data_IF_709925052052
#
_entry.id   IF_709925052052
#
_cell.length_a   1.000
_cell.length_b   1.000
_cell.length_c   1.000
_cell.angle_alpha   90.00
_cell.angle_beta   90.00
_cell.angle_gamma   90.00
#
_symmetry.space_group_name_H-M   'P 1'
#
loop_
_entity.id
_entity.type
_entity.pdbx_description
1 polymer ?
#
# COMPACT_ATOMS: atom_id res chain seq x y z
N UNK A 1 -4.67 -18.46 -6.34
CA UNK A 1 -4.97 -19.21 -4.96
C UNK A 1 -5.93 -18.21 -3.91
N UNK A 2 -7.07 -18.80 -3.94
CA UNK A 2 -8.47 -17.83 -3.11
C UNK A 2 -8.55 -18.58 -1.95
N UNK A 3 -9.30 -17.82 -0.95
CA UNK A 3 -10.00 -18.31 0.15
C UNK A 3 -11.42 -17.18 0.35
N UNK A 4 -12.27 -17.43 0.34
CA UNK A 4 -13.09 -16.77 0.42
C UNK A 4 -13.48 -16.59 1.72
N UNK A 5 -14.15 -15.84 2.00
CA UNK A 5 -14.71 -15.44 3.45
C UNK A 5 -15.47 -16.60 4.24
N UNK A 6 -16.04 -17.60 3.00
CA UNK A 6 -17.23 -18.86 4.21
C UNK A 6 -15.92 -19.67 4.49
N UNK A 7 -15.06 -19.49 4.10
CA UNK A 7 -13.56 -20.34 4.53
C UNK A 7 -13.48 -20.32 6.23
N UNK A 8 -12.95 -21.10 6.74
CA UNK A 8 -12.51 -21.12 8.07
C UNK A 8 -10.96 -20.22 8.38
N UNK A 9 -11.19 -19.45 9.11
CA UNK A 9 -10.13 -18.83 9.47
C UNK A 9 -8.41 -19.47 9.68
N UNK A 10 -8.71 -20.65 10.23
CA UNK A 10 -7.46 -21.66 9.61
C UNK A 10 -7.45 -22.20 8.33
N UNK A 11 -7.69 -21.99 7.75
CA UNK A 11 -7.99 -21.84 5.77
C UNK A 11 -7.46 -20.68 5.87
N UNK A 12 -7.75 -19.85 5.84
CA UNK A 12 -6.81 -18.25 5.67
C UNK A 12 -5.35 -18.12 6.14
N UNK A 13 -5.31 -18.63 6.98
CA UNK A 13 -3.75 -18.96 7.02
C UNK A 13 -3.10 -20.04 6.87
N UNK A 14 -3.40 -21.17 6.61
CA UNK A 14 -2.77 -21.94 5.92
C UNK A 14 -2.68 -21.87 4.53
N UNK A 15 -3.03 -21.14 3.83
CA UNK A 15 -3.46 -20.56 2.38
C UNK A 15 -1.87 -19.75 2.36
N UNK A 16 -2.18 -18.92 3.63
CA UNK A 16 -1.02 -17.50 3.38
C UNK A 16 0.27 -18.11 3.18
N UNK A 17 0.29 -18.83 4.41
CA UNK A 17 1.81 -19.79 4.82
C UNK A 17 1.98 -20.52 3.40
N UNK A 18 1.33 -21.27 2.72
CA UNK A 18 1.87 -22.04 1.71
C UNK A 18 2.07 -21.09 0.35
N UNK A 19 1.13 -20.01 0.72
CA UNK A 19 1.91 -18.61 -0.83
C UNK A 19 2.27 -18.30 -0.31
N UNK A 20 3.33 -17.34 0.87
CA UNK A 20 4.63 -17.26 1.22
C UNK A 20 5.55 -18.11 0.58
N UNK A 21 5.30 -19.38 1.48
CA UNK A 21 6.91 -20.44 1.00
C UNK A 21 6.61 -20.48 -0.20
N UNK A 22 6.01 -20.90 -1.19
CA UNK A 22 6.23 -20.88 -2.49
C UNK A 22 6.68 -19.44 -3.19
N UNK A 23 6.16 -18.50 -2.86
CA UNK A 23 6.87 -17.16 -3.08
C UNK A 23 8.33 -16.89 -3.18
N UNK A 24 8.86 -17.60 -1.91
CA UNK A 24 10.57 -17.60 -1.60
C UNK A 24 11.09 -18.87 -2.35
N UNK A 25 10.50 -19.56 -2.84
CA UNK A 25 11.19 -20.29 -3.61
C UNK A 25 11.35 -19.95 -4.82
N UNK A 26 10.66 -19.86 -5.26
CA UNK A 26 10.56 -18.85 -6.80
C UNK A 26 11.52 -17.78 -6.74
N UNK A 27 11.96 -16.75 -5.64
CA UNK A 27 13.06 -15.97 -5.58
C UNK A 27 14.08 -15.91 -4.97
N UNK A 28 14.23 -17.39 -4.14
CA UNK A 28 15.14 -18.29 -4.40
C UNK A 28 16.19 -18.98 -5.77
N UNK A 29 14.84 -19.40 -6.91
CA UNK A 29 15.57 -19.35 -7.83
C UNK A 29 15.19 -17.88 -9.15
N UNK A 30 15.85 -17.01 -8.44
CA UNK A 30 16.13 -15.46 -9.02
C UNK A 30 15.03 -14.88 -9.73
N UNK A 31 13.54 -15.27 -9.33
CA UNK A 31 12.32 -14.91 -9.94
C UNK A 31 11.89 -13.48 -9.32
N UNK A 32 11.71 -12.72 -10.06
CA UNK A 32 10.16 -11.82 -9.33
C UNK A 32 9.42 -11.94 -9.41
N UNK A 33 8.64 -11.83 -8.01
CA UNK A 33 7.42 -12.47 -7.38
C UNK A 33 6.95 -10.98 -7.35
N UNK A 34 5.47 -11.14 -7.04
CA UNK A 34 4.22 -10.22 -7.03
C UNK A 34 3.33 -11.04 -6.08
N UNK A 35 2.96 -10.56 -4.87
CA UNK A 35 1.85 -10.89 -4.30
C UNK A 35 1.13 -9.62 -3.75
N UNK A 36 -0.11 -9.79 -4.67
CA UNK A 36 -1.71 -9.40 -4.26
C UNK A 36 -2.39 -9.78 -3.30
N UNK A 37 -2.33 -9.27 -1.86
CA UNK A 37 -3.09 -9.45 -0.72
C UNK A 37 -4.18 -8.96 -0.53
N UNK A 38 -5.46 -9.79 -0.39
CA UNK A 38 -6.49 -8.62 -0.10
C UNK A 38 -7.17 -9.88 1.03
N UNK A 39 -7.07 -8.71 1.95
CA UNK A 39 -6.85 -7.74 2.86
C UNK A 39 -5.95 -8.32 4.19
N UNK A 40 -4.67 -7.25 4.46
CA UNK A 40 -3.91 -8.07 5.94
C UNK A 40 -4.34 -8.00 6.60
N UNK A 41 -5.63 -7.20 6.88
CA UNK A 41 -6.61 -6.79 7.65
C UNK A 41 -7.62 -7.98 8.35
N UNK A 42 -7.80 -8.85 6.74
CA UNK A 42 -8.05 -10.25 7.35
C UNK A 42 -7.66 -10.97 7.68
N UNK A 43 -6.31 -11.11 7.19
CA UNK A 43 -5.34 -11.65 7.56
C UNK A 43 -5.28 -11.69 9.22
N UNK A 44 -4.68 -10.73 9.67
CA UNK A 44 -4.45 -10.65 10.85
C UNK A 44 -5.38 -10.96 12.04
N UNK A 45 -6.90 -10.77 11.24
CA UNK A 45 -7.95 -11.51 12.11
C UNK A 45 -8.12 -12.88 12.48
N UNK A 46 -7.88 -13.27 11.08
CA UNK A 46 -8.09 -14.82 11.10
C UNK A 46 -6.79 -15.59 12.02
N UNK A 47 -5.83 -14.78 12.08
CA UNK A 47 -4.30 -15.24 13.32
C UNK A 47 -5.04 -14.35 14.53
N UNK A 48 -5.80 -13.78 14.78
CA UNK A 48 -6.19 -13.26 16.42
C UNK A 48 -7.35 -14.47 16.31
N UNK A 49 -7.85 -15.06 15.84
CA UNK A 49 -8.80 -16.22 16.01
C UNK A 49 -8.29 -17.73 16.22
N UNK A 50 -7.11 -17.87 15.67
CA UNK A 50 -6.85 -18.83 15.80
C UNK A 50 -5.35 -19.24 16.33
N UNK A 51 -4.74 -18.33 16.74
CA UNK A 51 -3.67 -18.13 17.60
C UNK A 51 -3.74 -18.56 19.02
N UNK A 52 -3.42 -19.37 19.74
CA UNK A 52 -3.12 -19.15 21.46
C UNK A 52 -3.26 -18.25 22.05
N UNK A 53 -3.91 -17.94 22.90
CA UNK A 53 -3.34 -16.35 23.78
C UNK A 53 -2.50 -16.46 24.18
N UNK A 54 -2.03 -15.55 24.66
CA UNK A 54 -1.00 -14.77 25.09
C UNK A 54 -0.69 -14.35 26.44
N UNK A 55 -1.85 -14.69 27.04
CA UNK A 55 -2.56 -13.66 28.01
C UNK A 55 -2.26 -12.02 28.26
N UNK A 56 -1.82 -11.83 26.83
CA UNK A 56 -1.56 -10.43 26.79
C UNK A 56 -2.69 -9.87 25.60
N UNK A 57 -3.25 -8.55 26.15
CA UNK A 57 -4.45 -7.91 24.85
C UNK A 57 -4.13 -6.93 24.59
N UNK A 58 -4.02 -6.30 23.47
CA UNK A 58 -3.76 -4.74 22.97
C UNK A 58 -5.27 -4.09 23.36
N UNK A 59 -4.99 -2.52 22.87
CA UNK A 59 -6.40 -2.10 22.57
C UNK A 59 -7.17 -2.70 21.21
N UNK A 60 -8.70 -2.59 21.26
CA UNK A 60 -9.37 -4.01 20.75
C UNK A 60 -9.41 -4.90 20.56
N UNK A 61 -9.04 -5.45 21.47
CA UNK A 61 -9.24 -7.17 21.72
C UNK A 61 -7.97 -7.74 20.84
N UNK A 62 -6.39 -7.03 20.34
CA UNK A 62 -5.84 -8.41 19.45
C UNK A 62 -4.91 -8.66 20.29
N UNK A 63 -4.68 -9.92 20.39
CA UNK A 63 -3.15 -10.46 21.04
C UNK A 63 -1.88 -9.85 20.47
N UNK A 64 -0.73 -9.41 20.75
CA UNK A 64 0.25 -9.54 20.09
C UNK A 64 0.84 -10.26 19.56
N UNK A 65 0.72 -12.12 20.35
CA UNK A 65 0.90 -13.05 19.17
C UNK A 65 0.44 -12.99 18.11
N UNK A 66 -0.72 -12.48 17.51
CA UNK A 66 -1.45 -13.04 16.32
C UNK A 66 -1.11 -12.42 15.32
N UNK A 67 -0.12 -10.90 15.58
CA UNK A 67 0.59 -9.73 14.42
C UNK A 67 1.82 -10.77 14.23
N UNK A 68 2.29 -11.66 14.86
CA UNK A 68 3.76 -12.21 14.58
C UNK A 68 3.68 -12.64 12.82
N UNK A 69 2.75 -13.35 12.42
CA UNK A 69 3.07 -14.49 11.62
C UNK A 69 2.50 -13.54 10.25
N UNK A 70 1.22 -12.56 10.41
CA UNK A 70 1.24 -11.56 9.66
C UNK A 70 2.09 -10.51 9.44
N UNK A 71 2.44 -9.86 10.34
CA UNK A 71 4.08 -8.72 9.74
C UNK A 71 5.36 -9.61 9.59
N UNK A 72 5.68 -11.42 9.33
CA UNK A 72 6.52 -11.87 8.64
C UNK A 72 5.71 -12.05 7.76
N UNK A 73 4.77 -12.14 7.24
CA UNK A 73 4.70 -12.06 5.81
C UNK A 73 4.21 -10.86 4.81
N UNK A 74 4.38 -10.08 5.38
CA UNK A 74 4.56 -8.46 5.05
C UNK A 74 5.75 -8.38 4.60
N UNK A 75 6.63 -8.59 5.87
CA UNK A 75 8.21 -8.36 5.97
C UNK A 75 9.19 -9.10 5.18
N UNK A 76 8.24 -10.23 4.80
CA UNK A 76 9.03 -11.57 3.23
C UNK A 76 9.59 -10.30 2.21
N UNK A 77 8.87 -8.98 1.92
CA UNK A 77 8.71 -8.37 0.70
C UNK A 77 10.13 -7.60 0.90
N UNK A 78 11.29 -8.24 0.08
CA UNK A 78 12.43 -7.55 -0.45
C UNK A 78 12.71 -7.55 -1.58
N UNK A 79 13.60 -6.64 -2.03
CA UNK A 79 14.35 -6.91 -3.28
C UNK A 79 16.05 -7.58 -2.47
N UNK A 80 16.30 -8.83 -3.50
CA UNK A 80 17.06 -9.53 -3.28
C UNK A 80 18.98 -9.19 -3.74
N UNK A 81 19.80 -8.90 -3.25
CA UNK A 81 21.48 -8.92 -3.97
C UNK A 81 21.70 -9.70 -4.94
N UNK A 82 21.43 -10.95 -4.67
CA UNK A 82 22.02 -12.21 -5.57
C UNK A 82 21.08 -12.32 -6.68
N UNK A 83 19.84 -11.49 -7.42
CA UNK A 83 19.16 -11.76 -7.87
C UNK A 83 17.39 -12.12 -7.13
N UNK A 84 16.65 -11.97 -7.78
CA UNK A 84 14.97 -11.86 -7.82
C UNK A 84 14.80 -10.60 -6.64
N UNK A 85 13.52 -11.30 -6.72
CA UNK A 85 12.63 -9.76 -5.65
C UNK A 85 10.80 -10.68 -5.23
N UNK A 86 10.87 -10.40 -4.06
CA UNK A 86 9.67 -10.59 -2.96
C UNK A 86 8.95 -9.10 -3.70
N UNK A 87 7.96 -8.68 -4.18
CA UNK A 87 6.88 -7.14 -3.98
C UNK A 87 6.02 -8.11 -3.31
N UNK A 88 5.11 -7.60 -2.03
CA UNK A 88 3.89 -7.80 -1.50
C UNK A 88 3.04 -6.13 -1.82
N UNK A 89 1.96 -6.45 -2.51
CA UNK A 89 0.95 -5.20 -2.29
C UNK A 89 -0.27 -5.65 -1.36
N UNK A 90 -0.50 -5.15 -0.14
CA UNK A 90 -1.72 -5.38 0.56
C UNK A 90 -2.64 -4.53 0.95
N UNK A 91 -4.13 -4.46 0.37
CA UNK A 91 -5.04 -3.82 0.96
C UNK A 91 -5.05 -3.59 2.82
N UNK A 92 -5.32 -2.53 3.25
CA UNK A 92 -5.80 -2.56 5.14
C UNK A 92 -6.68 -1.45 4.61
N UNK A 93 -7.65 -2.27 5.92
CA UNK A 93 -8.89 -1.41 5.84
C UNK A 93 -9.15 -0.52 6.91
N UNK A 94 -9.32 0.87 6.83
CA UNK A 94 -9.33 2.19 8.21
C UNK A 94 -10.77 2.81 7.88
N UNK A 95 -11.05 3.31 8.83
CA UNK A 95 -12.25 3.80 9.04
C UNK A 95 -13.16 2.79 9.37
N UNK A 96 -13.10 1.39 9.77
CA UNK A 96 -13.94 0.57 9.45
C UNK A 96 -14.98 0.71 10.89
N UNK A 97 -14.34 1.70 12.31
CA UNK A 97 -15.13 1.53 13.50
C UNK A 97 -14.45 0.96 14.32
N UNK A 98 -13.66 -0.31 13.89
CA UNK A 98 -13.07 -1.47 14.96
C UNK A 98 -11.76 -1.01 14.71
N UNK A 99 -11.43 -0.76 16.83
CA UNK A 99 -10.70 -0.39 17.21
C UNK A 99 -9.05 -1.44 16.63
N UNK A 100 -9.55 -2.92 17.11
CA UNK A 100 -8.77 -3.65 16.43
C UNK A 100 -7.93 -3.53 14.81
N UNK A 101 -8.86 -3.31 13.76
CA UNK A 101 -8.13 -2.66 12.58
C UNK A 101 -7.42 -1.14 12.32
N UNK A 102 -7.82 -0.85 13.44
CA UNK A 102 -6.76 0.84 13.79
C UNK A 102 -5.66 0.26 14.05
N UNK A 103 -5.25 -0.72 14.93
CA UNK A 103 -4.37 -1.42 15.78
C UNK A 103 -3.50 -1.99 14.09
N UNK A 104 -3.91 -2.89 13.99
CA UNK A 104 -3.52 -3.46 12.93
C UNK A 104 -2.99 -2.59 11.55
N UNK A 105 -4.06 -1.78 11.33
CA UNK A 105 -3.10 -0.62 10.40
C UNK A 105 -1.66 -0.38 10.89
N UNK A 106 -1.98 0.32 12.29
CA UNK A 106 -0.63 1.42 12.83
C UNK A 106 0.38 0.32 12.56
N UNK A 107 0.37 -1.19 13.29
CA UNK A 107 1.76 -1.87 13.31
C UNK A 107 2.00 -2.43 12.00
N UNK A 108 0.90 -2.44 10.79
CA UNK A 108 2.22 -2.18 9.04
C UNK A 108 2.33 -1.69 8.77
N UNK A 109 1.71 0.18 8.96
CA UNK A 109 2.19 1.14 8.55
C UNK A 109 3.72 1.31 8.79
N UNK A 110 4.57 0.63 10.30
CA UNK A 110 5.49 0.81 10.70
C UNK A 110 6.87 -0.63 10.00
N UNK A 111 5.67 -1.61 9.56
CA UNK A 111 6.84 -2.52 8.63
C UNK A 111 6.72 -2.23 7.18
N UNK A 112 5.46 -1.94 6.40
CA UNK A 112 5.68 -1.11 5.06
C UNK A 112 6.67 0.16 4.39
N UNK A 113 6.79 -0.26 3.19
CA UNK A 113 7.58 1.11 2.89
C UNK A 113 7.04 1.87 1.67
N UNK A 114 5.98 1.43 1.14
CA UNK A 114 4.79 1.98 0.47
C UNK A 114 3.68 2.11 1.01
N UNK A 115 3.14 3.19 0.77
CA UNK A 115 1.44 3.58 0.92
C UNK A 115 0.65 4.49 0.26
N UNK A 116 -0.24 3.87 -0.22
CA UNK A 116 -1.22 4.49 -1.55
C UNK A 116 -2.36 4.57 -0.38
N UNK A 117 -3.22 5.87 -0.36
CA UNK A 117 -3.93 6.22 0.91
C UNK A 117 -5.29 6.52 -0.34
N UNK A 118 -5.97 5.51 0.12
CA UNK A 118 -7.84 6.11 -0.55
C UNK A 118 -8.74 7.08 -0.54
N UNK A 119 -9.11 7.77 -0.63
CA UNK A 119 -10.06 8.75 0.11
C UNK A 119 -11.72 8.70 -0.45
N UNK A 120 -12.34 8.30 0.89
CA UNK A 120 -13.88 8.12 0.70
C UNK A 120 -14.57 9.39 0.04
N UNK A 121 -14.17 10.75 0.41
CA UNK A 121 -14.86 11.72 -0.36
C UNK A 121 -14.78 11.86 -1.49
N UNK A 122 -13.45 11.71 -2.11
CA UNK A 122 -13.42 11.85 -3.78
C UNK A 122 -14.40 10.19 -4.22
N UNK A 123 -14.36 9.33 -3.71
CA UNK A 123 -15.42 8.08 -4.11
C UNK A 123 -16.75 9.10 -4.26
N UNK A 124 -16.70 8.96 -2.57
CA UNK A 124 -18.41 9.76 -2.70
C UNK A 124 -18.97 10.73 -4.07
N UNK A 125 -17.94 11.75 -4.20
CA UNK A 125 -17.94 12.52 -4.80
C UNK A 125 -17.85 11.91 -6.64
N UNK A 126 -17.81 10.70 -6.76
CA UNK A 126 -17.22 10.02 -7.52
C UNK A 126 -16.47 9.93 -8.65
N UNK A 127 -14.89 10.74 -8.05
CA UNK A 127 -13.48 10.85 -9.03
C UNK A 127 -13.12 9.79 -9.03
N UNK A 128 -12.42 9.14 -9.31
CA UNK A 128 -11.78 8.14 -9.74
C UNK A 128 -10.21 8.64 -10.62
N UNK A 129 -9.43 7.59 -10.22
CA UNK A 129 -9.31 7.18 -8.98
C UNK A 129 -9.16 7.64 -7.72
N UNK A 130 -9.59 7.20 -6.72
CA UNK A 130 -9.97 8.30 -5.42
C UNK A 130 -8.64 8.24 -4.68
N UNK A 131 -7.67 8.37 -5.38
CA UNK A 131 -6.28 8.81 -4.48
C UNK A 131 -5.64 9.82 -3.59
N UNK A 132 -5.65 9.75 -2.14
CA UNK A 132 -5.00 10.83 -1.95
C UNK A 132 -3.67 10.91 -2.12
N UNK A 133 -3.29 11.67 -3.03
CA UNK A 133 -1.13 11.89 -3.09
C UNK A 133 -0.91 12.25 -1.91
N UNK A 134 -1.45 13.40 -1.31
CA UNK A 134 -0.59 14.24 -0.36
C UNK A 134 -0.18 12.69 0.62
N UNK A 135 -0.78 12.18 1.31
CA UNK A 135 -0.49 10.88 2.36
C UNK A 135 -0.36 9.72 1.70
N UNK A 136 -0.36 9.57 0.25
CA UNK A 136 0.23 8.51 -0.33
C UNK A 136 1.68 8.77 -0.19
N UNK A 137 2.69 7.57 -0.45
CA UNK A 137 3.95 7.75 -0.66
C UNK A 137 5.14 6.63 -0.47
N UNK A 138 6.21 6.53 -1.11
CA UNK A 138 7.24 5.46 -0.73
C UNK A 138 8.33 6.15 -0.46
N UNK A 139 9.17 5.31 0.82
CA UNK A 139 9.76 5.91 1.01
C UNK A 139 11.53 5.20 0.33
N UNK A 140 12.34 6.08 -0.14
CA UNK A 140 13.37 5.89 -0.67
C UNK A 140 13.03 5.88 -2.05
N UNK A 141 12.43 7.12 -2.54
CA UNK A 141 11.83 7.05 -3.74
C UNK A 141 12.88 7.39 -4.98
N UNK A 142 13.89 8.32 -4.29
CA UNK A 142 15.26 8.75 -5.10
C UNK A 142 15.91 7.74 -5.53
N UNK A 143 15.62 6.25 -5.19
CA UNK A 143 16.16 4.97 -5.89
C UNK A 143 15.27 4.64 -7.26
N UNK A 144 13.84 5.25 -7.24
CA UNK A 144 13.01 4.49 -7.98
C UNK A 144 12.79 5.61 -9.21
N UNK A 145 12.85 7.07 -9.38
CA UNK A 145 12.23 8.10 -9.93
C UNK A 145 13.57 8.73 -10.44
N UNK A 146 13.69 8.89 -11.67
CA UNK A 146 14.35 10.25 -12.59
C UNK A 146 14.53 11.33 -11.42
N UNK A 147 15.76 12.37 -11.48
CA UNK A 147 15.67 13.43 -10.94
C UNK A 147 14.30 14.29 -11.76
N UNK A 148 14.40 14.04 -13.20
CA UNK A 148 13.29 14.98 -13.70
C UNK A 148 11.71 14.25 -13.38
N UNK A 149 11.46 12.98 -12.82
CA UNK A 149 10.41 12.43 -12.54
C UNK A 149 10.00 13.54 -11.19
N UNK A 150 11.01 12.93 -10.05
CA UNK A 150 11.31 14.09 -8.90
C UNK A 150 11.00 15.32 -8.43
N UNK A 151 11.61 15.96 -8.81
CA UNK A 151 11.45 17.42 -9.22
C UNK A 151 9.71 17.87 -9.69
N UNK A 152 9.30 17.04 -10.87
CA UNK A 152 7.70 17.25 -10.91
C UNK A 152 7.51 16.80 -10.19
N UNK A 153 7.20 15.74 -9.23
CA UNK A 153 6.19 15.35 -8.27
C UNK A 153 6.70 15.99 -6.87
N UNK A 154 7.73 16.55 -6.43
CA UNK A 154 7.72 17.64 -5.94
C UNK A 154 7.27 19.23 -5.89
N UNK A 155 7.29 19.76 -7.41
CA UNK A 155 5.89 20.49 -7.77
C UNK A 155 4.86 20.46 -7.51
N UNK A 156 4.35 19.41 -7.75
CA UNK A 156 2.84 18.50 -7.79
C UNK A 156 2.51 18.67 -6.62
N UNK A 157 3.02 17.76 -5.41
CA UNK A 157 3.04 17.66 -4.10
C UNK A 157 2.83 19.66 -3.16
N UNK A 158 3.68 20.58 -3.42
CA UNK A 158 3.66 21.78 -3.55
C UNK A 158 2.21 22.33 -3.49
N UNK A 159 1.79 22.34 -5.23
CA UNK A 159 0.67 22.64 -5.52
C UNK A 159 -0.38 22.35 -4.32
N UNK A 160 -0.89 21.12 -4.58
CA UNK A 160 -1.63 20.26 -3.79
C UNK A 160 -1.54 20.53 -2.43
N UNK A 161 -0.51 20.95 -1.71
CA UNK A 161 -0.56 21.12 -0.07
C UNK A 161 -1.39 22.45 -0.05
N UNK A 162 -1.35 23.77 -0.72
CA UNK A 162 -1.89 25.15 -1.16
C UNK A 162 -2.84 24.57 -0.43
N UNK A 163 -3.90 26.13 -0.25
CA UNK A 163 -5.01 26.34 0.00
C UNK A 163 -6.14 25.95 -1.25
N UNK A 164 -5.88 25.42 -2.05
CA UNK A 164 -7.29 24.97 -3.18
C UNK A 164 -6.78 23.83 -3.96
N UNK A 165 -6.41 22.46 -3.43
CA UNK A 165 -6.36 21.48 -3.18
C UNK A 165 -7.04 20.13 -4.07
N UNK A 166 -8.91 21.02 -4.21
CA UNK A 166 -9.51 20.14 -5.03
C UNK A 166 -9.21 20.70 -5.99
N UNK A 167 -9.76 22.09 -6.45
CA UNK A 167 -9.31 22.41 -7.79
C UNK A 167 -8.12 21.84 -8.41
N UNK A 168 -6.97 21.92 -7.47
CA UNK A 168 -5.71 21.70 -8.05
C UNK A 168 -6.11 19.73 -8.62
N UNK A 169 -6.09 18.98 -7.88
CA UNK A 169 -6.69 17.66 -8.50
C UNK A 169 -7.99 17.38 -9.58
N UNK A 170 -8.93 18.36 -9.69
CA UNK A 170 -9.42 18.35 -11.09
C UNK A 170 -8.61 18.96 -12.37
N UNK A 171 -8.18 19.65 -11.80
CA UNK A 171 -6.84 20.21 -13.70
C UNK A 171 -6.35 19.40 -13.70
N UNK A 172 -5.33 19.04 -12.88
CA UNK A 172 -4.01 17.74 -12.77
C UNK A 172 -4.82 16.29 -13.19
N UNK A 173 -6.07 15.89 -13.11
CA UNK A 173 -6.63 14.73 -13.49
C UNK A 173 -7.55 15.08 -15.14
N UNK A 174 -7.33 16.73 -15.02
CA UNK A 174 -8.11 16.71 -16.62
C UNK A 174 -6.29 16.83 -17.14
N UNK A 175 -5.35 16.96 -16.89
CA UNK A 175 -3.92 17.15 -17.50
C UNK A 175 -3.81 15.47 -18.28
N UNK A 176 -3.77 14.70 -17.03
CA UNK A 176 -3.91 13.22 -17.23
C UNK A 176 -4.65 12.69 -18.36
N UNK A 177 -5.92 13.14 -18.60
CA UNK A 177 -6.52 12.65 -19.67
C UNK A 177 -6.32 13.50 -21.35
N UNK A 178 -5.54 14.35 -21.03
CA UNK A 178 -4.90 15.26 -21.94
C UNK A 178 -3.73 14.45 -23.03
N UNK A 179 -2.79 13.76 -22.42
CA UNK A 179 -2.30 13.18 -22.03
C UNK A 179 -1.67 11.46 -22.48
N UNK A 180 -1.21 11.40 -23.52
CA UNK A 180 -0.79 10.09 -23.96
C UNK A 180 -0.05 8.93 -22.83
N UNK A 181 0.88 9.61 -22.52
CA UNK A 181 1.90 8.89 -21.49
C UNK A 181 1.94 9.68 -20.35
N UNK A 182 2.86 9.34 -19.10
CA UNK A 182 3.30 10.29 -18.04
C UNK A 182 4.43 10.73 -18.50
N UNK A 183 5.44 10.95 -19.75
CA UNK A 183 6.40 11.57 -20.13
C UNK A 183 5.80 12.60 -20.52
N UNK A 184 4.55 12.62 -21.37
CA UNK A 184 4.52 13.80 -21.93
C UNK A 184 3.49 15.03 -20.73
N UNK A 185 2.78 13.96 -19.85
CA UNK A 185 2.42 14.65 -18.55
C UNK A 185 3.67 15.83 -18.03
N UNK A 186 4.15 14.78 -17.44
CA UNK A 186 6.19 15.57 -16.96
C UNK A 186 6.25 16.35 -17.62
N UNK A 187 6.25 16.25 -18.94
CA UNK A 187 6.92 17.63 -19.80
C UNK A 187 5.78 18.91 -20.03
N UNK A 188 4.80 18.56 -19.59
CA UNK A 188 3.78 19.70 -20.11
C UNK A 188 3.93 20.63 -18.79
N UNK A 189 3.51 19.83 -17.26
CA UNK A 189 3.91 20.40 -16.03
C UNK A 189 4.98 20.65 -15.59
N UNK A 190 6.48 20.51 -16.54
CA UNK A 190 7.74 21.02 -15.50
C UNK A 190 7.54 22.48 -16.81
N UNK A 191 6.67 22.74 -17.88
CA UNK A 191 6.68 23.74 -18.59
C UNK A 191 5.94 24.84 -18.02
N UNK A 192 4.51 24.42 -17.30
CA UNK A 192 4.05 25.26 -16.56
C UNK A 192 4.18 25.46 -14.90
N UNK A 193 4.66 25.06 -14.36
CA UNK A 193 5.11 25.17 -12.88
C UNK A 193 6.58 25.52 -12.49
N UNK A 194 7.37 24.96 -13.67
CA UNK A 194 8.96 24.96 -13.27
C UNK A 194 9.35 26.45 -14.59
N UNK A 195 8.49 26.84 -15.40
CA UNK A 195 9.41 28.22 -15.79
C UNK A 195 8.39 29.14 -15.11
N UNK A 196 7.70 29.47 -14.05
CA UNK A 196 7.28 30.60 -13.18
C UNK A 196 8.30 30.93 -11.97
N UNK A 197 9.29 29.99 -11.86
CA UNK A 197 10.44 30.45 -10.52
C UNK A 197 11.77 31.03 -11.60
#
# INVERSE_FOLDING_TARGET
IYSTFDELPEHHKRVSEMVLERAKRLVEHKKDVVILLDSITRLARAYNLTVPPSGRTLTGGLDPAALHMPKKFFGAARNMREGGSLTVLATALVETGSKMDDVVFEEFKGTGNMELVLDRKLSEKRIFPAIDILKSGTRRDDLLLTPVEKDTVDALRRELSGGRSDETLDEMLKLFIKTKNNEEFIDLVRKSLLKTS
#
